data_IF_740642337274
#
_entry.id   IF_740642337274
#
_cell.length_a   1.000
_cell.length_b   1.000
_cell.length_c   1.000
_cell.angle_alpha   90.00
_cell.angle_beta   90.00
_cell.angle_gamma   90.00
#
_symmetry.space_group_name_H-M   'P 1'
#
loop_
_entity.id
_entity.type
_entity.pdbx_description
1 polymer ?
#
# COMPACT_ATOMS: atom_id res chain seq x y z
N UNK A 1 -24.33 -24.43 23.86
CA UNK A 1 -25.73 -23.79 22.35
C UNK A 1 -25.37 -21.93 22.79
N UNK A 2 -26.10 -21.71 23.83
CA UNK A 2 -26.47 -20.51 23.91
C UNK A 2 -25.48 -19.48 23.52
N UNK A 3 -24.16 -19.38 24.57
CA UNK A 3 -23.41 -18.42 24.06
C UNK A 3 -22.82 -18.41 22.61
N UNK A 4 -22.64 -19.86 22.21
CA UNK A 4 -22.33 -19.74 20.39
C UNK A 4 -23.04 -19.07 19.65
N UNK A 5 -24.54 -18.94 19.58
CA UNK A 5 -25.43 -18.20 18.78
C UNK A 5 -25.31 -16.89 19.38
N UNK A 6 -25.41 -16.29 20.58
CA UNK A 6 -24.64 -15.02 21.27
C UNK A 6 -23.93 -14.26 20.71
N UNK A 7 -22.54 -14.91 20.82
CA UNK A 7 -21.55 -14.87 19.83
C UNK A 7 -21.28 -14.53 18.45
N UNK A 8 -22.48 -15.01 17.56
CA UNK A 8 -22.38 -14.91 16.24
C UNK A 8 -23.48 -13.74 16.11
N UNK A 9 -24.92 -13.71 16.71
CA UNK A 9 -25.37 -12.83 16.68
C UNK A 9 -24.71 -11.19 16.94
N UNK A 10 -23.79 -11.39 18.04
CA UNK A 10 -23.06 -10.03 18.27
C UNK A 10 -22.23 -9.67 17.55
N UNK A 11 -21.40 -10.59 16.58
CA UNK A 11 -20.72 -10.63 15.67
C UNK A 11 -21.17 -9.78 14.06
N UNK A 12 -22.20 -10.78 13.86
CA UNK A 12 -23.19 -9.91 12.64
C UNK A 12 -23.54 -8.56 13.18
N UNK A 13 -23.93 -8.05 14.45
CA UNK A 13 -24.22 -6.26 14.55
C UNK A 13 -23.02 -5.41 14.58
N UNK A 14 -21.90 -6.48 15.24
CA UNK A 14 -20.53 -5.77 15.15
C UNK A 14 -19.96 -5.27 13.55
N UNK A 15 -19.87 -6.15 12.85
CA UNK A 15 -19.33 -6.53 11.78
C UNK A 15 -20.44 -7.15 10.95
N UNK A 16 -21.62 -6.55 9.81
CA UNK A 16 -22.42 -7.26 9.24
C UNK A 16 -21.87 -8.13 7.76
N UNK A 17 -20.69 -7.51 7.34
CA UNK A 17 -19.84 -8.21 6.61
C UNK A 17 -19.30 -9.54 6.52
N UNK A 18 -19.25 -9.64 7.81
CA UNK A 18 -18.78 -11.47 7.93
C UNK A 18 -20.16 -12.00 7.77
N UNK A 19 -19.94 -12.78 6.80
CA UNK A 19 -20.84 -13.84 6.37
C UNK A 19 -20.37 -14.78 6.16
N UNK A 20 -20.86 -15.91 6.91
CA UNK A 20 -20.70 -17.55 6.34
C UNK A 20 -20.63 -17.57 4.73
N UNK A 21 -19.35 -18.09 4.28
CA UNK A 21 -19.43 -18.45 2.37
C UNK A 21 -18.69 -16.48 2.12
N UNK A 22 -18.11 -15.77 2.68
CA UNK A 22 -17.77 -14.29 2.14
C UNK A 22 -15.85 -14.51 2.58
N UNK A 23 -15.24 -15.47 1.47
CA UNK A 23 -13.80 -15.45 1.42
C UNK A 23 -13.39 -14.44 1.31
N UNK A 24 -13.73 -13.16 0.32
CA UNK A 24 -12.66 -12.31 0.13
C UNK A 24 -12.94 -10.97 0.88
N UNK A 25 -13.56 -10.81 2.06
CA UNK A 25 -13.98 -9.84 3.39
C UNK A 25 -12.42 -9.72 4.03
N UNK A 26 -12.38 -8.52 4.83
CA UNK A 26 -11.03 -8.53 5.67
C UNK A 26 -11.26 -9.58 7.10
N UNK A 27 -12.69 -10.55 6.93
CA UNK A 27 -12.58 -11.30 8.02
C UNK A 27 -13.80 -12.28 7.12
N UNK A 28 -13.47 -13.71 7.38
CA UNK A 28 -14.12 -14.77 7.18
C UNK A 28 -14.37 -15.44 8.35
N UNK A 29 -15.39 -16.57 8.47
CA UNK A 29 -16.33 -16.64 10.12
C UNK A 29 -16.80 -18.49 9.30
N UNK A 30 -15.78 -19.29 10.07
CA UNK A 30 -16.34 -21.02 9.95
C UNK A 30 -16.72 -21.44 11.24
N UNK A 31 -18.21 -21.79 11.06
CA UNK A 31 -18.48 -23.32 11.94
C UNK A 31 -18.04 -24.25 12.28
N UNK A 32 -18.09 -24.32 13.51
CA UNK A 32 -17.84 -26.45 13.99
C UNK A 32 -16.31 -26.78 12.98
N UNK A 33 -15.28 -25.36 12.96
CA UNK A 33 -14.15 -25.60 12.15
C UNK A 33 -12.65 -27.22 12.76
N UNK A 34 -12.00 -27.20 11.81
CA UNK A 34 -11.00 -27.73 12.74
C UNK A 34 -9.49 -27.13 12.14
N UNK A 35 -9.00 -26.22 13.05
CA UNK A 35 -8.18 -25.79 13.02
C UNK A 35 -6.46 -26.47 13.24
N UNK A 36 -5.56 -25.89 12.22
CA UNK A 36 -4.17 -26.59 12.51
C UNK A 36 -3.36 -25.64 13.53
N UNK A 37 -3.05 -25.53 15.08
CA UNK A 37 -2.49 -25.14 15.59
C UNK A 37 -0.91 -25.43 15.63
N UNK A 38 -0.03 -24.73 15.68
CA UNK A 38 1.77 -25.43 15.69
C UNK A 38 1.14 -25.81 17.74
N UNK A 39 2.02 -26.79 17.63
CA UNK A 39 1.62 -27.38 19.59
C UNK A 39 2.78 -26.90 20.40
N UNK A 40 4.10 -25.88 20.08
CA UNK A 40 5.42 -25.37 20.34
C UNK A 40 4.76 -23.94 20.93
N UNK A 41 4.58 -23.21 19.60
CA UNK A 41 4.02 -21.64 19.56
C UNK A 41 2.79 -21.43 19.81
N UNK A 42 1.86 -22.31 19.69
CA UNK A 42 0.80 -22.15 19.92
C UNK A 42 -0.40 -21.23 18.73
N UNK A 43 0.30 -21.05 18.04
CA UNK A 43 -0.17 -20.18 16.63
C UNK A 43 -0.72 -20.68 15.38
N UNK A 44 -1.85 -20.34 14.99
CA UNK A 44 -2.57 -20.79 13.83
C UNK A 44 -2.14 -21.04 12.57
N UNK A 45 -2.07 -22.20 12.07
CA UNK A 45 -1.10 -22.35 10.88
C UNK A 45 -1.74 -22.93 9.96
N UNK A 46 -3.49 -22.85 9.95
CA UNK A 46 -4.39 -23.55 9.58
C UNK A 46 -4.28 -23.40 8.03
N UNK A 47 -3.73 -21.91 7.64
CA UNK A 47 -3.83 -21.05 6.00
C UNK A 47 -2.08 -20.75 6.08
N UNK A 48 -1.10 -20.57 6.83
CA UNK A 48 0.33 -20.13 6.89
C UNK A 48 1.07 -20.92 8.24
N UNK A 49 2.40 -20.80 7.10
CA UNK A 49 3.67 -21.09 7.39
C UNK A 49 3.94 -21.28 9.38
N UNK A 50 4.74 -21.84 9.95
CA UNK A 50 5.25 -21.94 11.32
C UNK A 50 6.47 -21.12 11.16
N UNK A 51 6.70 -19.92 11.49
CA UNK A 51 8.00 -19.27 10.96
C UNK A 51 9.11 -19.69 12.29
N UNK A 52 8.23 -20.18 13.31
CA UNK A 52 9.05 -20.75 14.93
C UNK A 52 9.18 -21.59 15.37
N UNK A 53 9.01 -22.85 14.27
CA UNK A 53 9.28 -24.25 14.00
C UNK A 53 10.74 -24.24 13.91
N UNK A 54 12.01 -24.99 14.48
CA UNK A 54 12.71 -25.76 14.09
C UNK A 54 13.19 -26.01 13.19
N UNK A 55 11.94 -26.51 12.00
CA UNK A 55 12.30 -27.45 10.73
C UNK A 55 11.08 -26.65 10.10
N UNK A 56 11.12 -25.20 9.57
CA UNK A 56 10.93 -23.97 8.73
C UNK A 56 11.81 -24.85 7.27
N UNK A 57 11.45 -25.88 6.79
CA UNK A 57 11.72 -26.30 4.93
C UNK A 57 10.86 -25.33 4.07
N UNK A 58 11.29 -24.92 3.33
CA UNK A 58 10.49 -24.28 2.18
C UNK A 58 9.28 -24.85 1.96
N UNK A 59 8.79 -26.09 2.62
CA UNK A 59 7.33 -26.59 1.60
C UNK A 59 6.66 -26.25 3.19
N UNK A 60 6.77 -25.48 4.15
CA UNK A 60 5.93 -24.69 4.89
C UNK A 60 5.44 -26.30 5.48
N UNK A 61 6.06 -26.76 6.10
CA UNK A 61 5.58 -28.30 6.96
C UNK A 61 6.09 -28.46 8.22
N UNK A 62 5.05 -27.77 9.31
CA UNK A 62 5.13 -27.84 10.55
C UNK A 62 5.18 -29.06 11.33
N UNK A 63 6.16 -29.44 11.63
CA UNK A 63 6.69 -31.05 12.19
C UNK A 63 5.35 -30.67 13.67
N UNK A 64 5.28 -29.86 14.17
CA UNK A 64 4.53 -29.72 15.63
C UNK A 64 3.26 -29.54 15.19
N UNK A 65 2.41 -29.82 14.37
CA UNK A 65 1.19 -29.45 14.07
C UNK A 65 0.15 -30.05 14.18
N UNK A 66 -1.13 -29.91 15.52
CA UNK A 66 -2.13 -30.21 15.64
C UNK A 66 -3.22 -29.92 15.24
N UNK A 67 -4.50 -30.82 15.29
CA UNK A 67 -5.50 -30.08 14.61
C UNK A 67 -6.20 -30.28 16.34
N UNK A 68 -7.40 -29.16 16.26
CA UNK A 68 -8.16 -28.54 17.00
C UNK A 68 -9.29 -28.45 16.58
N UNK A 69 -10.45 -29.56 16.65
CA UNK A 69 -11.77 -28.77 17.07
C UNK A 69 -11.92 -28.22 17.43
N UNK A 70 -12.55 -26.49 16.91
CA UNK A 70 -13.49 -25.03 17.51
C UNK A 70 -15.14 -25.45 16.77
N UNK A 71 -15.25 -24.47 17.45
CA UNK A 71 -17.19 -24.36 17.51
C UNK A 71 -16.96 -23.22 16.91
N UNK A 72 -16.24 -22.16 16.53
CA UNK A 72 -16.29 -21.05 15.98
C UNK A 72 -14.96 -20.67 14.92
N UNK A 73 -14.48 -20.59 13.71
CA UNK A 73 -13.17 -20.07 13.84
C UNK A 73 -13.09 -18.46 12.80
N UNK A 74 -12.48 -17.63 13.45
CA UNK A 74 -12.23 -16.55 12.82
C UNK A 74 -11.36 -16.13 12.44
N UNK A 75 -11.24 -16.13 10.60
CA UNK A 75 -9.96 -15.72 10.12
C UNK A 75 -9.69 -14.06 9.97
N UNK A 76 -8.78 -13.59 10.19
CA UNK A 76 -8.20 -12.09 10.03
C UNK A 76 -7.71 -12.22 8.55
N UNK A 77 -7.51 -11.12 7.62
CA UNK A 77 -6.82 -11.55 6.53
C UNK A 77 -6.00 -9.67 6.59
N UNK A 78 -6.02 -9.50 7.61
CA UNK A 78 -5.16 -8.39 8.03
C UNK A 78 -3.91 -8.65 8.89
N UNK A 79 -4.67 -9.34 9.58
CA UNK A 79 -3.45 -9.93 10.43
C UNK A 79 -3.03 -11.16 10.19
N UNK A 80 -3.10 -12.07 8.99
CA UNK A 80 -2.90 -13.53 8.74
C UNK A 80 -2.74 -14.48 9.72
N UNK A 81 -3.25 -14.81 10.88
CA UNK A 81 -3.86 -15.75 11.56
C UNK A 81 -5.89 -15.50 11.73
N UNK A 82 -6.23 -16.91 12.02
CA UNK A 82 -7.26 -16.97 12.41
C UNK A 82 -7.51 -17.05 14.25
N UNK A 83 -8.60 -16.49 14.66
CA UNK A 83 -8.87 -17.45 16.32
C UNK A 83 -9.73 -18.38 16.09
N UNK A 84 -9.62 -19.38 17.10
CA UNK A 84 -10.79 -20.24 16.95
C UNK A 84 -11.67 -20.11 18.47
N UNK A 85 -12.82 -20.21 18.67
CA UNK A 85 -13.68 -19.80 19.85
C UNK A 85 -14.08 -21.39 19.97
N UNK A 86 -14.15 -21.82 21.46
CA UNK A 86 -14.82 -22.76 22.18
C UNK A 86 -15.34 -22.43 23.39
N UNK A 87 -16.70 -22.87 23.34
CA UNK A 87 -17.61 -22.43 24.26
C UNK A 87 -18.25 -23.46 25.13
N UNK A 88 -18.16 -23.35 26.09
CA UNK A 88 -19.03 -24.20 27.30
C UNK A 88 -18.73 -25.71 27.49
N UNK A 89 -17.20 -25.80 26.95
CA UNK A 89 -16.46 -27.27 27.39
C UNK A 89 -15.60 -27.44 28.06
N UNK A 90 -15.61 -28.03 29.10
CA UNK A 90 -14.76 -28.34 30.38
C UNK A 90 -13.08 -28.41 29.47
N UNK A 91 -12.38 -27.34 29.83
CA UNK A 91 -10.99 -27.29 29.95
C UNK A 91 -10.19 -28.68 29.76
N UNK A 92 -10.62 -29.41 30.41
CA UNK A 92 -9.80 -30.70 29.77
C UNK A 92 -9.60 -31.80 28.52
N UNK A 93 -11.18 -30.90 27.94
CA UNK A 93 -11.41 -31.33 26.54
C UNK A 93 -10.91 -30.83 25.50
N UNK A 94 -9.89 -29.74 25.65
CA UNK A 94 -9.42 -28.90 24.49
C UNK A 94 -8.15 -28.37 25.19
N UNK A 95 -7.03 -28.70 24.49
CA UNK A 95 -5.74 -27.86 24.78
C UNK A 95 -5.91 -26.06 24.24
N UNK A 96 -5.56 -25.61 25.52
CA UNK A 96 -4.96 -23.45 25.27
C UNK A 96 -3.88 -23.53 24.60
N UNK A 97 -4.25 -22.74 23.49
CA UNK A 97 -3.12 -21.95 22.56
C UNK A 97 -3.49 -20.31 22.65
N UNK A 98 -1.88 -19.65 22.07
CA UNK A 98 -2.32 -18.63 21.95
C UNK A 98 -3.66 -18.04 20.88
N UNK A 99 -3.57 -18.78 20.21
CA UNK A 99 -5.17 -18.40 19.19
C UNK A 99 -6.14 -19.14 19.19
N UNK A 100 -6.42 -19.59 20.72
CA UNK A 100 -7.68 -20.16 20.92
C UNK A 100 -8.38 -19.21 22.61
N UNK A 101 -9.89 -19.14 21.99
CA UNK A 101 -10.50 -18.67 23.29
C UNK A 101 -11.95 -18.97 23.26
N UNK A 102 -11.29 -19.48 24.74
CA UNK A 102 -12.19 -20.59 26.08
C UNK A 102 -13.97 -19.18 26.50
N UNK A 103 -14.46 -19.96 25.97
CA UNK A 103 -16.11 -18.72 26.58
C UNK A 103 -16.34 -20.11 26.84
N UNK A 104 -16.76 -19.48 28.68
CA UNK A 104 -17.65 -20.27 29.54
C UNK A 104 -18.65 -19.36 29.89
N UNK A 105 -18.89 -18.63 29.85
CA UNK A 105 -19.96 -17.64 29.91
C UNK A 105 -20.01 -16.34 29.73
N UNK A 106 -21.27 -15.71 29.68
CA UNK A 106 -21.34 -14.54 29.24
C UNK A 106 -20.69 -13.17 29.51
N UNK A 107 -20.16 -13.07 31.09
CA UNK A 107 -18.70 -11.99 31.17
C UNK A 107 -17.71 -12.29 30.46
N UNK A 108 -17.36 -13.36 30.38
CA UNK A 108 -16.50 -13.66 28.96
C UNK A 108 -16.84 -13.38 27.52
N UNK A 109 -17.71 -13.44 27.22
CA UNK A 109 -17.89 -13.33 25.86
C UNK A 109 -18.69 -11.81 25.78
N UNK A 110 -19.10 -10.93 26.55
CA UNK A 110 -18.75 -9.49 26.54
C UNK A 110 -17.40 -8.73 26.69
N UNK A 111 -16.37 -9.45 27.28
CA UNK A 111 -15.57 -9.03 27.15
C UNK A 111 -14.83 -9.51 25.73
N UNK A 112 -15.06 -10.17 25.49
CA UNK A 112 -14.38 -10.92 23.81
C UNK A 112 -15.41 -9.84 22.91
N UNK A 113 -16.72 -9.28 23.00
CA UNK A 113 -17.03 -8.63 21.90
C UNK A 113 -16.59 -7.17 22.05
N UNK A 114 -16.26 -7.17 23.54
CA UNK A 114 -15.77 -5.38 23.47
C UNK A 114 -14.27 -5.73 22.57
N UNK A 115 -13.71 -6.36 22.75
CA UNK A 115 -12.00 -6.98 22.05
C UNK A 115 -12.24 -6.71 20.39
N UNK A 116 -13.03 -7.12 19.88
CA UNK A 116 -13.56 -7.31 18.43
C UNK A 116 -14.14 -6.23 18.23
N UNK A 117 -15.09 -5.59 19.16
CA UNK A 117 -15.38 -4.11 18.70
C UNK A 117 -14.43 -3.97 18.32
N UNK A 118 -13.35 -3.02 19.06
CA UNK A 118 -12.42 -2.35 18.80
C UNK A 118 -11.44 -2.46 17.99
N UNK A 119 -11.48 -3.64 17.31
CA UNK A 119 -10.55 -4.11 16.15
C UNK A 119 -11.14 -3.56 15.09
N UNK A 120 -12.70 -4.10 14.81
CA UNK A 120 -13.50 -3.99 13.83
C UNK A 120 -13.49 -2.22 13.50
N UNK A 121 -13.32 -1.46 14.69
CA UNK A 121 -13.38 -0.07 14.53
C UNK A 121 -12.30 0.58 14.16
N UNK A 122 -10.80 -0.11 14.35
CA UNK A 122 -10.08 0.44 14.01
C UNK A 122 -9.65 0.07 12.23
N UNK A 123 -10.10 -0.99 12.17
CA UNK A 123 -9.81 -1.09 10.18
C UNK A 123 -10.52 -0.03 9.99
N UNK A 124 -11.91 -0.08 10.16
CA UNK A 124 -12.99 1.13 9.74
C UNK A 124 -12.41 2.50 9.68
N UNK A 125 -11.65 2.86 10.79
CA UNK A 125 -11.15 4.46 10.99
C UNK A 125 -9.39 4.30 10.06
N UNK A 126 -9.34 3.03 10.15
CA UNK A 126 -7.77 2.96 9.04
C UNK A 126 -8.35 3.11 7.76
N UNK A 127 -8.82 2.90 7.31
CA UNK A 127 -9.80 3.49 5.68
C UNK A 127 -10.51 4.50 5.80
N UNK A 128 -11.07 4.81 6.88
CA UNK A 128 -11.89 6.62 6.49
C UNK A 128 -10.73 7.42 6.47
N UNK A 129 -9.52 7.00 7.13
CA UNK A 129 -8.11 7.95 6.95
C UNK A 129 -7.16 7.76 6.02
N UNK A 130 -7.21 6.53 5.66
CA UNK A 130 -6.25 6.73 4.45
C UNK A 130 -7.39 7.25 3.53
N UNK A 131 -8.54 7.05 3.27
CA UNK A 131 -9.50 7.63 1.97
C UNK A 131 -9.11 9.37 2.23
N UNK A 132 -8.94 10.04 3.50
CA UNK A 132 -8.74 11.23 3.95
C UNK A 132 -7.33 12.07 3.63
N UNK A 133 -6.66 11.01 3.25
CA UNK A 133 -5.06 11.17 3.39
C UNK A 133 -5.19 11.10 1.76
N UNK A 134 -5.59 10.08 0.76
CA UNK A 134 -5.78 10.30 -0.41
C UNK A 134 -6.43 11.27 -1.34
N UNK A 135 -7.34 12.07 -0.76
CA UNK A 135 -8.09 13.46 -0.53
C UNK A 135 -6.52 14.71 -0.47
N UNK A 136 -6.20 14.29 0.52
CA UNK A 136 -5.01 15.23 0.81
C UNK A 136 -4.16 15.18 -0.01
N UNK A 137 -3.88 13.94 -0.50
CA UNK A 137 -2.39 13.85 -1.53
C UNK A 137 -3.00 14.47 -3.22
N UNK A 138 -4.19 14.05 -3.37
CA UNK A 138 -4.77 14.70 -4.60
C UNK A 138 -5.10 16.56 -4.36
N UNK A 139 -5.00 17.06 -3.59
CA UNK A 139 -5.20 18.15 -3.38
C UNK A 139 -3.48 18.72 -3.24
N UNK A 140 -2.90 18.07 -2.79
CA UNK A 140 -1.23 18.74 -2.78
C UNK A 140 -0.77 18.50 -4.14
N UNK A 141 -1.13 17.35 -5.09
CA UNK A 141 -1.01 17.38 -6.75
C UNK A 141 -1.15 18.88 -7.15
N UNK A 142 -2.71 18.96 -7.34
CA UNK A 142 -3.34 20.30 -7.67
C UNK A 142 -2.03 21.47 -7.71
N UNK A 143 -1.92 21.62 -6.18
CA UNK A 143 -1.05 22.80 -5.65
C UNK A 143 0.41 22.97 -6.27
N UNK A 144 1.13 21.25 -6.48
CA UNK A 144 1.94 21.68 -6.45
C UNK A 144 2.35 21.67 -8.70
N UNK A 145 1.46 20.98 -9.05
CA UNK A 145 1.22 21.33 -10.56
C UNK A 145 0.82 22.90 -10.77
N UNK A 146 0.02 23.66 -10.16
CA UNK A 146 -0.37 25.01 -9.88
C UNK A 146 1.33 25.89 -9.95
N UNK A 147 1.90 25.52 -8.97
CA UNK A 147 3.50 26.25 -8.69
C UNK A 147 4.35 25.79 -9.76
N UNK A 148 4.37 24.82 -10.36
CA UNK A 148 5.49 24.53 -11.39
C UNK A 148 4.85 25.03 -12.59
N UNK A 149 3.68 25.64 -13.04
CA UNK A 149 3.08 25.94 -14.24
C UNK A 149 2.96 27.40 -14.04
N UNK A 150 3.19 27.82 -12.70
CA UNK A 150 3.49 29.56 -12.49
C UNK A 150 4.71 29.68 -12.65
N UNK A 151 5.66 28.71 -12.16
CA UNK A 151 6.68 29.32 -12.25
C UNK A 151 7.84 28.91 -13.95
N UNK A 152 7.07 28.04 -14.48
CA UNK A 152 7.44 27.70 -15.96
C UNK A 152 5.78 27.74 -16.85
N UNK A 153 5.59 28.98 -17.84
CA UNK A 153 4.74 28.78 -18.30
C UNK A 153 4.60 27.64 -19.97
N UNK A 154 5.77 26.95 -20.09
CA UNK A 154 5.72 25.93 -20.52
C UNK A 154 4.34 24.90 -20.73
N UNK A 155 4.19 24.62 -19.45
CA UNK A 155 2.98 24.11 -18.79
C UNK A 155 1.93 24.22 -18.83
N UNK A 156 1.57 25.18 -19.62
CA UNK A 156 0.43 26.33 -19.37
C UNK A 156 -0.97 25.46 -20.00
N UNK A 157 -0.37 24.65 -20.76
CA UNK A 157 -1.26 23.78 -21.53
C UNK A 157 -2.23 22.53 -20.74
N UNK A 158 -1.17 22.01 -19.82
CA UNK A 158 -1.56 21.27 -19.43
C UNK A 158 -2.82 20.92 -18.61
N UNK A 159 -3.68 19.98 -18.42
CA UNK A 159 -5.14 19.63 -17.66
C UNK A 159 -4.89 19.25 -16.52
N UNK A 160 -4.77 20.10 -15.56
CA UNK A 160 -4.50 19.72 -13.84
C UNK A 160 -5.81 18.92 -13.32
N UNK A 161 -6.45 18.91 -14.26
CA UNK A 161 -7.99 18.15 -13.73
C UNK A 161 -7.95 16.73 -13.79
N UNK A 162 -7.14 15.91 -14.52
CA UNK A 162 -7.18 14.48 -15.81
C UNK A 162 -5.40 13.94 -15.28
N UNK A 163 -4.60 14.42 -14.39
CA UNK A 163 -3.59 14.13 -13.95
C UNK A 163 -3.60 12.38 -13.46
N UNK A 164 -3.54 11.54 -14.26
CA UNK A 164 -3.84 10.16 -13.97
C UNK A 164 -2.71 9.14 -12.61
N UNK A 165 -3.11 9.91 -11.61
CA UNK A 165 -2.37 9.52 -10.40
C UNK A 165 -3.13 8.11 -9.60
N UNK A 166 -2.92 6.74 -9.36
CA UNK A 166 -3.30 5.99 -8.96
C UNK A 166 -2.38 5.62 -7.61
N UNK A 167 -2.80 5.49 -6.72
CA UNK A 167 -2.44 5.47 -4.87
C UNK A 167 -2.38 4.21 -4.98
N UNK A 168 -1.34 3.71 -4.96
CA UNK A 168 -1.24 1.78 -4.66
C UNK A 168 -0.93 1.60 -2.62
N UNK A 169 -2.04 0.62 -2.13
CA UNK A 169 -1.91 0.34 -0.96
C UNK A 169 -0.33 -0.21 -0.55
N UNK A 170 -0.37 -1.07 -1.18
CA UNK A 170 0.75 -1.89 -1.07
C UNK A 170 2.36 -1.64 -1.50
N UNK A 171 3.45 -1.83 -1.43
CA UNK A 171 4.75 -1.92 -2.29
C UNK A 171 4.46 -2.83 -3.34
N UNK A 172 4.94 -1.92 -4.49
CA UNK A 172 5.41 -3.19 -6.25
C UNK A 172 5.53 -4.79 -5.69
N UNK A 173 5.13 -5.47 -5.52
CA UNK A 173 6.14 -6.91 -5.21
C UNK A 173 6.37 -7.32 -6.37
N UNK A 174 7.48 -6.55 -7.12
CA UNK A 174 8.42 -7.29 -8.10
C UNK A 174 9.18 -8.42 -8.11
N UNK A 175 7.90 -9.40 -8.18
CA UNK A 175 8.49 -10.64 -8.24
C UNK A 175 9.42 -10.93 -9.62
N UNK A 176 9.54 -10.25 -10.51
CA UNK A 176 10.04 -10.20 -11.54
C UNK A 176 11.53 -9.46 -11.92
N UNK A 177 11.97 -8.96 -11.09
CA UNK A 177 13.50 -8.79 -10.74
C UNK A 177 14.10 -9.04 -10.02
N UNK A 178 15.68 -9.49 -10.14
CA UNK A 178 16.48 -10.00 -9.38
C UNK A 178 17.46 -9.10 -8.50
N UNK A 179 16.56 -8.02 -8.64
CA UNK A 179 17.53 -6.77 -7.93
C UNK A 179 16.17 -6.15 -6.88
N UNK A 180 16.56 -6.13 -5.45
CA UNK A 180 16.34 -5.76 -4.24
C UNK A 180 15.94 -3.82 -4.52
N UNK A 181 15.15 -2.93 -5.64
CA UNK A 181 15.09 -1.88 -5.16
C UNK A 181 13.46 -1.49 -5.62
N UNK A 182 13.23 -1.27 -4.26
CA UNK A 182 11.59 -0.65 -3.58
C UNK A 182 11.24 0.73 -4.44
N UNK A 183 10.63 0.47 -5.85
CA UNK A 183 10.55 1.39 -5.68
C UNK A 183 8.98 2.34 -5.48
N UNK A 184 9.14 4.06 -4.73
CA UNK A 184 7.90 4.28 -4.10
C UNK A 184 7.05 5.17 -5.22
N UNK A 185 7.30 5.33 -6.25
CA UNK A 185 6.31 5.85 -7.48
C UNK A 185 6.96 4.98 -8.91
N UNK A 186 6.48 5.12 -9.56
CA UNK A 186 6.38 4.67 -10.88
C UNK A 186 5.65 5.70 -12.13
N UNK A 187 5.82 5.94 -13.45
CA UNK A 187 5.64 6.57 -14.17
C UNK A 187 5.65 5.83 -15.52
N UNK A 188 4.23 5.16 -16.09
CA UNK A 188 4.55 4.18 -17.27
C UNK A 188 3.68 4.92 -18.11
N UNK A 189 3.84 4.72 -19.63
CA UNK A 189 3.11 4.93 -20.57
C UNK A 189 2.40 3.49 -21.65
N UNK A 190 1.15 3.23 -20.74
CA UNK A 190 0.42 2.19 -21.50
C UNK A 190 -0.87 2.56 -22.59
N UNK A 191 0.36 2.24 -23.84
CA UNK A 191 -0.30 2.56 -25.42
C UNK A 191 -0.49 4.21 -25.30
N UNK A 192 -1.63 4.83 -25.25
CA UNK A 192 -1.57 6.43 -25.46
C UNK A 192 -2.12 7.02 -24.23
N UNK A 193 -2.23 6.22 -23.29
CA UNK A 193 -2.47 6.47 -21.96
C UNK A 193 -1.32 6.69 -21.21
N UNK A 194 -1.09 7.81 -19.95
CA UNK A 194 0.18 7.69 -18.78
C UNK A 194 -0.41 7.33 -17.73
N UNK A 195 -0.11 6.45 -16.66
CA UNK A 195 -0.16 6.70 -15.47
C UNK A 195 0.87 6.66 -14.64
N UNK A 196 0.68 7.34 -13.56
CA UNK A 196 1.63 7.78 -12.09
C UNK A 196 1.27 6.92 -11.11
N UNK A 197 1.64 5.54 -10.86
CA UNK A 197 1.61 4.79 -9.56
C UNK A 197 2.74 5.67 -8.64
N UNK A 198 1.60 5.16 -7.54
CA UNK A 198 2.62 6.42 -5.62
C UNK A 198 1.95 4.81 -5.34
N UNK A 199 3.09 4.66 -4.77
CA UNK A 199 3.25 2.94 -3.85
C UNK A 199 3.42 3.47 -2.61
N UNK A 200 3.25 1.77 -1.72
CA UNK A 200 3.10 2.24 0.01
C UNK A 200 2.42 3.82 0.34
N UNK A 201 1.21 3.96 -0.57
CA UNK A 201 0.27 5.18 -0.02
C UNK A 201 -0.14 4.98 1.78
N UNK A 202 -0.80 3.91 1.91
CA UNK A 202 -1.27 3.56 3.59
C UNK A 202 -0.03 3.71 4.65
N UNK A 203 1.18 3.68 4.33
CA UNK A 203 2.18 3.72 5.46
C UNK A 203 3.18 4.64 5.51
N UNK A 204 3.41 5.18 4.31
CA UNK A 204 4.33 5.86 4.18
C UNK A 204 4.54 7.10 4.83
N UNK A 205 5.68 7.89 5.12
CA UNK A 205 4.86 8.97 6.07
C UNK A 205 4.90 10.38 4.75
N UNK A 206 4.33 11.08 5.77
CA UNK A 206 3.78 12.11 4.64
C UNK A 206 5.08 12.87 3.81
N UNK A 207 5.95 13.45 4.35
CA UNK A 207 7.27 14.06 3.60
C UNK A 207 8.17 13.01 2.31
N UNK A 208 8.53 11.97 2.34
CA UNK A 208 8.43 11.44 1.78
C UNK A 208 7.40 10.76 0.27
N UNK A 209 6.42 10.77 1.14
CA UNK A 209 5.16 10.52 -0.30
C UNK A 209 4.78 12.26 -1.01
N UNK A 210 4.81 13.17 -0.34
CA UNK A 210 4.79 14.36 -0.95
C UNK A 210 6.02 14.20 -2.03
N UNK A 211 7.35 13.70 -1.98
CA UNK A 211 8.78 13.34 -2.25
C UNK A 211 8.61 12.88 -3.54
N UNK A 212 8.01 11.96 -3.34
CA UNK A 212 7.47 10.67 -4.68
C UNK A 212 6.56 11.47 -5.62
N UNK A 213 5.43 12.25 -4.77
CA UNK A 213 4.77 12.49 -5.85
C UNK A 213 5.02 13.29 -6.92
N UNK A 214 5.95 14.51 -5.88
CA UNK A 214 6.97 15.42 -6.72
C UNK A 214 7.44 14.75 -7.84
N UNK A 215 8.45 13.83 -7.46
CA UNK A 215 9.33 12.88 -8.47
C UNK A 215 8.60 12.59 -9.75
N UNK A 216 7.42 11.74 -9.18
CA UNK A 216 6.50 11.30 -10.56
C UNK A 216 5.65 12.27 -11.38
N UNK A 217 5.41 13.14 -10.95
CA UNK A 217 5.22 14.48 -11.04
C UNK A 217 5.54 15.22 -12.36
N UNK A 218 6.74 15.60 -11.67
CA UNK A 218 7.83 16.01 -12.64
C UNK A 218 7.83 15.42 -14.30
N UNK A 219 8.24 14.18 -13.97
CA UNK A 219 8.06 13.15 -15.15
C UNK A 219 7.18 13.45 -16.07
N UNK A 220 5.49 13.44 -15.59
CA UNK A 220 4.96 12.81 -16.49
C UNK A 220 4.19 14.53 -16.58
N UNK A 221 5.58 15.72 -16.77
CA UNK A 221 4.58 17.09 -17.04
C UNK A 221 6.07 17.00 -17.75
N UNK A 222 7.02 16.76 -17.67
CA UNK A 222 8.00 16.74 -19.02
C UNK A 222 7.81 16.37 -20.27
N UNK A 223 7.08 14.78 -19.51
CA UNK A 223 6.69 13.50 -20.75
C UNK A 223 5.64 14.48 -21.85
N UNK A 224 4.70 15.49 -21.20
CA UNK A 224 3.81 16.43 -21.55
C UNK A 224 4.74 17.47 -22.63
N UNK A 225 5.38 17.60 -22.62
CA UNK A 225 6.60 18.58 -23.65
C UNK A 225 7.89 17.67 -24.56
N UNK A 226 7.55 16.37 -24.39
CA UNK A 226 8.22 15.76 -24.40
C UNK A 226 8.85 15.17 -25.76
N UNK A 227 8.44 16.02 -26.80
CA UNK A 227 9.24 16.27 -28.55
C UNK A 227 10.00 16.24 -27.84
N UNK A 228 10.54 16.75 -27.39
CA UNK A 228 12.24 17.53 -27.16
C UNK A 228 13.06 15.87 -26.81
N UNK A 229 12.61 14.70 -26.73
CA UNK A 229 13.45 13.47 -26.21
C UNK A 229 13.42 13.20 -25.00
N UNK A 230 14.07 12.53 -24.82
CA UNK A 230 14.45 11.79 -23.41
C UNK A 230 14.36 12.77 -22.00
N UNK A 231 14.03 13.73 -22.20
CA UNK A 231 14.22 14.60 -21.22
C UNK A 231 13.45 14.59 -20.11
N UNK A 232 12.61 13.57 -19.78
CA UNK A 232 11.74 12.91 -18.95
C UNK A 232 12.30 11.94 -18.07
N UNK A 233 13.87 11.54 -18.42
CA UNK A 233 14.04 10.04 -17.91
C UNK A 233 14.61 10.26 -16.62
N UNK A 234 14.85 9.63 -16.35
CA UNK A 234 15.42 9.63 -14.46
C UNK A 234 16.94 10.30 -14.60
N UNK A 235 17.73 9.75 -15.52
CA UNK A 235 18.97 9.98 -15.91
C UNK A 235 19.46 11.02 -16.76
N UNK A 236 17.74 12.06 -16.71
CA UNK A 236 18.22 13.14 -17.60
C UNK A 236 18.61 14.07 -16.92
N UNK A 237 19.57 15.18 -17.52
CA UNK A 237 20.04 16.82 -17.05
C UNK A 237 18.89 17.92 -16.87
N UNK A 238 17.67 17.22 -17.53
CA UNK A 238 16.77 18.38 -17.56
C UNK A 238 15.99 17.84 -16.35
N UNK A 239 15.41 16.71 -16.17
CA UNK A 239 14.78 15.97 -14.81
C UNK A 239 15.53 16.28 -13.29
N UNK A 240 16.75 16.06 -13.48
CA UNK A 240 17.65 16.46 -12.42
C UNK A 240 17.44 18.08 -11.64
N UNK A 241 17.40 18.80 -12.83
CA UNK A 241 17.54 20.13 -12.64
C UNK A 241 16.01 20.54 -12.08
N UNK A 242 14.88 20.00 -12.41
CA UNK A 242 13.41 19.96 -11.51
C UNK A 242 13.43 19.70 -10.28
N UNK A 243 13.88 18.14 -10.02
CA UNK A 243 14.36 17.55 -9.09
C UNK A 243 14.84 18.33 -7.65
N UNK A 244 15.98 19.08 -8.56
CA UNK A 244 16.50 20.18 -7.52
C UNK A 244 15.69 21.10 -6.89
N UNK A 245 15.47 21.68 -8.04
CA UNK A 245 13.99 22.93 -7.70
C UNK A 245 13.37 23.19 -6.88
N UNK A 246 12.80 21.60 -7.04
CA UNK A 246 11.03 20.90 -6.12
C UNK A 246 11.60 19.98 -4.99
N UNK A 247 12.48 19.90 -5.00
CA UNK A 247 12.82 18.78 -3.40
C UNK A 247 12.76 17.67 -3.83
N UNK A 248 12.60 17.27 -5.01
CA UNK A 248 11.85 15.81 -5.80
C UNK A 248 13.00 14.62 -5.81
N UNK A 249 14.17 14.88 -5.50
CA UNK A 249 15.46 13.98 -6.13
C UNK A 249 15.07 13.05 -6.90
N UNK A 250 16.26 12.95 -7.40
CA UNK A 250 16.30 12.06 -8.63
C UNK A 250 17.04 10.59 -7.96
N UNK A 251 16.60 9.56 -8.87
CA UNK A 251 17.11 8.17 -8.33
C UNK A 251 18.39 7.54 -8.93
N UNK A 252 18.37 8.02 -10.44
CA UNK A 252 19.42 7.20 -11.33
C UNK A 252 20.62 8.78 -11.17
N UNK A 253 21.72 7.71 -11.71
CA UNK A 253 22.99 8.79 -12.06
C UNK A 253 22.99 9.31 -13.40
N UNK A 254 23.24 10.59 -13.49
CA UNK A 254 23.67 11.03 -14.95
C UNK A 254 24.52 10.31 -15.58
N UNK A 255 24.67 10.45 -16.78
CA UNK A 255 26.07 10.17 -17.48
C UNK A 255 26.67 11.64 -18.13
N UNK A 256 27.64 11.39 -18.03
CA UNK A 256 28.49 12.65 -18.48
C UNK A 256 27.86 13.99 -19.40
N UNK A 257 26.74 13.72 -19.94
CA UNK A 257 25.98 14.55 -20.95
C UNK A 257 25.10 15.02 -20.32
N UNK A 258 24.41 14.47 -19.59
CA UNK A 258 23.34 14.88 -19.08
C UNK A 258 23.84 15.72 -17.87
N UNK A 259 25.21 15.45 -17.00
CA UNK A 259 25.89 16.05 -15.88
C UNK A 259 26.16 17.28 -16.11
N UNK A 260 26.57 17.32 -18.02
CA UNK A 260 27.16 19.32 -18.33
C UNK A 260 25.86 19.77 -18.43
N UNK A 261 24.68 19.10 -18.97
CA UNK A 261 23.56 19.81 -19.17
C UNK A 261 22.58 20.36 -18.01
N UNK A 262 22.91 19.21 -16.71
CA UNK A 262 22.43 19.73 -15.30
C UNK A 262 22.89 21.21 -15.20
N UNK A 263 24.64 21.00 -14.71
CA UNK A 263 25.59 21.92 -14.20
C UNK A 263 25.33 23.16 -15.00
N UNK A 264 25.02 22.95 -16.50
CA UNK A 264 24.97 24.16 -17.69
C UNK A 264 22.87 25.26 -17.01
N UNK A 265 22.36 24.24 -16.18
CA UNK A 265 20.90 24.86 -16.11
C UNK A 265 20.92 25.02 -14.68
N UNK A 266 21.62 24.52 -13.29
CA UNK A 266 21.19 24.25 -12.09
C UNK A 266 21.68 26.19 -11.23
N UNK A 267 22.07 27.04 -12.17
CA UNK A 267 22.44 28.28 -11.23
C UNK A 267 21.89 29.41 -12.42
N UNK A 268 20.95 29.00 -13.27
CA UNK A 268 20.16 29.64 -14.26
C UNK A 268 18.42 30.01 -13.44
N UNK A 269 18.01 30.96 -13.37
CA UNK A 269 16.65 31.50 -13.13
C UNK A 269 15.63 30.27 -13.77
N UNK A 270 14.62 30.46 -13.00
CA UNK A 270 13.24 29.60 -13.23
C UNK A 270 12.56 29.98 -15.13
N UNK A 271 12.81 31.09 -14.55
CA UNK A 271 12.36 32.38 -16.21
C UNK A 271 13.58 31.82 -17.18
N UNK A 272 14.79 31.55 -17.47
CA UNK A 272 16.03 31.51 -18.24
C UNK A 272 15.46 30.40 -18.38
N UNK A 273 15.35 29.17 -17.86
CA UNK A 273 14.85 27.42 -18.12
C UNK A 273 13.46 28.00 -18.73
N UNK A 274 12.95 28.13 -18.51
CA UNK A 274 11.47 28.35 -19.09
C UNK A 274 11.64 29.06 -20.33
N UNK A 275 12.38 29.85 -20.58
CA UNK A 275 12.56 30.51 -21.97
C UNK A 275 13.21 29.24 -22.78
N UNK A 276 14.29 29.07 -22.45
CA UNK A 276 15.50 27.71 -23.03
C UNK A 276 14.10 26.53 -23.44
N UNK A 277 12.90 26.04 -22.44
CA UNK A 277 12.20 25.07 -22.89
C UNK A 277 11.04 25.31 -23.75
N UNK A 278 10.59 26.40 -23.94
CA UNK A 278 9.82 27.13 -24.66
C UNK A 278 10.61 27.29 -26.54
N UNK A 279 11.74 27.33 -26.63
CA UNK A 279 12.45 27.60 -27.83
C UNK A 279 12.88 26.36 -28.50
N UNK A 280 13.09 25.46 -27.35
CA UNK A 280 13.34 24.00 -27.84
C UNK A 280 12.35 23.29 -28.40
N UNK A 281 10.95 23.83 -27.36
CA UNK A 281 9.32 22.69 -28.38
C UNK A 281 9.30 23.74 -29.31
N UNK A 282 9.69 25.23 -30.02
CA UNK A 282 8.97 25.91 -30.90
C UNK A 282 9.96 25.37 -32.01
N UNK A 283 11.28 24.48 -31.61
CA UNK A 283 11.65 24.27 -32.92
C UNK A 283 11.42 22.81 -33.26
N UNK A 284 10.88 22.75 -34.86
CA UNK A 284 10.18 22.27 -35.50
C UNK A 284 11.32 20.98 -35.65
N UNK A 285 11.15 19.67 -36.18
CA UNK A 285 12.24 18.70 -36.16
C UNK A 285 12.69 19.16 -37.65
N UNK A 286 13.73 19.29 -37.74
CA UNK A 286 14.23 19.59 -39.04
C UNK A 286 13.75 18.80 -40.16
N UNK A 287 13.27 18.73 -41.27
CA UNK A 287 12.99 18.10 -42.19
C UNK A 287 14.35 17.08 -42.93
#
# INVERSE_FOLDING_TARGET
MRLKQEFLDMVALLNPSITADSYDGDYTMDNDFVMTVCEKSGEDITYNCCSDCEYDSDDCNCKCEIYQKVDVYLWSNREGYGTGYVFGKPAKDFKMFKNIRYISNRKQLLKEMKMLKQEFEADRNGYADYAKRILGHKKYIKAFVDEVINDFSVFGNIEKNIIPVVFDEDYRKDYDFEKKTFTKGDFQNVGVQSVIHIYDSWSMNIEDMKKAIRHEILHYLLWCIAPLGKIHADDSGIFHYFCHVYNAHAYEEMDNENAKAYEALKERSKKEVNEILIQLLNKKPSE
#
